data_IF_859294201401
#
_entry.id   IF_859294201401
#
_cell.length_a   1.000
_cell.length_b   1.000
_cell.length_c   1.000
_cell.angle_alpha   90.00
_cell.angle_beta   90.00
_cell.angle_gamma   90.00
#
_symmetry.space_group_name_H-M   'P 1'
#
loop_
_entity.id
_entity.type
_entity.pdbx_description
1 polymer ?
#
# COMPACT_ATOMS: atom_id res chain seq x y z
N UNK A 1 38.38 18.15 7.90
CA UNK A 1 37.40 18.63 8.44
C UNK A 1 36.42 18.72 6.67
N UNK A 2 35.62 18.37 6.27
CA UNK A 2 34.36 18.33 5.34
C UNK A 2 33.70 19.71 5.38
N UNK A 3 34.56 20.74 4.86
CA UNK A 3 33.41 21.74 4.04
C UNK A 3 32.36 21.69 3.35
N UNK A 4 31.43 21.77 3.80
CA UNK A 4 29.89 21.58 2.60
C UNK A 4 29.17 22.51 3.41
N UNK A 5 27.83 22.61 2.37
CA UNK A 5 26.56 23.42 2.69
C UNK A 5 25.74 22.54 3.71
N UNK A 6 25.58 22.60 4.94
CA UNK A 6 24.32 21.68 5.47
C UNK A 6 23.10 22.10 4.97
N UNK A 7 22.37 21.17 4.89
CA UNK A 7 20.86 21.62 4.36
C UNK A 7 19.71 20.45 5.45
N UNK A 8 18.94 21.02 6.31
CA UNK A 8 18.09 20.35 7.29
C UNK A 8 16.80 19.93 6.64
N UNK A 9 16.45 18.68 7.05
CA UNK A 9 15.16 18.18 6.32
C UNK A 9 14.96 17.37 7.58
N UNK A 10 13.32 16.98 7.60
CA UNK A 10 12.62 16.14 7.75
C UNK A 10 12.51 14.51 7.33
N UNK A 11 12.58 13.67 7.99
CA UNK A 11 12.79 12.14 7.04
C UNK A 11 11.98 11.34 7.96
N UNK A 12 11.46 9.79 7.53
CA UNK A 12 11.29 8.63 8.10
C UNK A 12 12.43 7.60 7.98
N UNK A 13 12.64 7.65 8.97
CA UNK A 13 13.82 6.37 8.76
C UNK A 13 13.41 4.83 8.28
N UNK A 14 13.20 4.37 6.87
CA UNK A 14 12.49 3.11 7.06
C UNK A 14 13.08 1.66 6.74
N UNK A 15 14.49 2.17 6.94
CA UNK A 15 15.67 1.36 6.88
C UNK A 15 17.00 1.51 7.69
N UNK A 16 18.26 0.76 7.96
CA UNK A 16 19.46 0.94 8.41
C UNK A 16 20.02 -0.07 8.09
N UNK A 17 21.52 -0.13 7.39
CA UNK A 17 22.64 -0.28 7.43
C UNK A 17 23.25 -0.26 8.42
N UNK A 18 24.38 -1.09 9.20
CA UNK A 18 25.52 -1.47 9.95
C UNK A 18 26.26 -1.94 9.64
N UNK A 19 27.44 -1.35 9.10
CA UNK A 19 29.12 -2.07 9.09
C UNK A 19 29.67 -2.31 10.82
N UNK A 20 29.31 -3.84 11.00
CA UNK A 20 29.89 -4.00 12.46
C UNK A 20 31.53 -4.60 12.06
N UNK A 21 31.94 -4.89 11.23
CA UNK A 21 33.56 -4.98 11.37
C UNK A 21 33.19 -6.39 12.23
N UNK A 22 34.30 -6.29 12.46
CA UNK A 22 34.66 -7.69 14.01
C UNK A 22 34.41 -7.25 15.58
N UNK A 23 34.02 -6.22 15.58
CA UNK A 23 34.23 -5.72 16.77
C UNK A 23 32.92 -6.45 18.22
N UNK A 24 32.17 -7.09 17.62
CA UNK A 24 31.42 -8.07 18.53
C UNK A 24 32.16 -9.62 18.36
N UNK A 25 32.61 -9.64 17.15
CA UNK A 25 32.90 -11.25 16.49
C UNK A 25 34.36 -11.47 17.73
N UNK A 26 35.59 -10.60 17.65
CA UNK A 26 36.87 -11.07 18.63
C UNK A 26 36.42 -10.75 19.92
N UNK A 27 34.97 -9.71 20.05
CA UNK A 27 35.06 -10.37 22.15
C UNK A 27 34.19 -11.47 21.98
N UNK A 28 33.38 -11.93 21.36
CA UNK A 28 32.97 -12.89 21.68
C UNK A 28 33.81 -14.30 21.27
N UNK A 29 34.68 -14.24 20.69
CA UNK A 29 35.78 -15.18 20.06
C UNK A 29 34.56 -15.98 18.96
N UNK A 30 34.13 -15.56 18.14
CA UNK A 30 33.78 -15.95 16.93
C UNK A 30 33.97 -16.27 15.22
N UNK A 31 35.28 -16.88 15.54
CA UNK A 31 36.09 -17.05 14.47
C UNK A 31 35.81 -18.55 13.70
N UNK A 32 36.27 -18.16 12.30
CA UNK A 32 36.73 -19.11 11.56
C UNK A 32 37.61 -19.60 11.08
N UNK A 33 38.06 -20.87 10.24
CA UNK A 33 39.46 -21.31 9.84
C UNK A 33 39.22 -20.70 8.34
N UNK A 34 40.11 -20.03 7.84
CA UNK A 34 40.11 -19.37 6.52
C UNK A 34 40.85 -20.80 5.77
N UNK A 35 41.13 -20.69 4.27
CA UNK A 35 41.57 -21.75 3.34
C UNK A 35 43.32 -22.09 3.95
N UNK A 36 43.89 -21.71 4.81
CA UNK A 36 45.33 -21.72 5.25
C UNK A 36 45.10 -22.56 6.66
N UNK A 37 43.83 -22.61 7.19
CA UNK A 37 43.95 -22.97 8.60
C UNK A 37 44.62 -21.84 9.62
N UNK A 38 44.59 -21.05 9.33
CA UNK A 38 44.27 -19.58 10.60
C UNK A 38 42.82 -19.16 10.56
N UNK A 39 42.73 -19.09 12.15
CA UNK A 39 41.60 -18.40 12.58
C UNK A 39 41.53 -17.19 12.39
N UNK A 40 40.50 -16.56 12.23
CA UNK A 40 39.90 -15.29 12.16
C UNK A 40 38.90 -14.88 12.27
N UNK A 41 38.56 -13.93 13.25
CA UNK A 41 36.84 -13.25 13.12
C UNK A 41 36.26 -12.92 12.12
N UNK A 42 34.59 -13.35 12.33
CA UNK A 42 33.60 -13.34 11.25
C UNK A 42 33.76 -11.75 11.14
N UNK A 43 33.50 -10.89 9.84
CA UNK A 43 33.22 -9.65 9.59
C UNK A 43 31.48 -9.46 9.78
N UNK A 44 31.05 -8.68 10.56
CA UNK A 44 29.86 -8.99 10.69
C UNK A 44 29.06 -7.51 9.80
N UNK A 45 27.97 -7.14 9.91
CA UNK A 45 26.96 -6.56 9.09
C UNK A 45 25.84 -7.14 9.69
N UNK A 46 24.57 -5.70 10.23
CA UNK A 46 23.41 -6.11 10.10
C UNK A 46 22.81 -4.64 9.84
N UNK A 47 21.58 -5.31 9.62
CA UNK A 47 20.40 -4.35 8.49
C UNK A 47 19.15 -4.61 8.65
N UNK A 48 18.10 -3.87 8.38
CA UNK A 48 16.37 -3.92 8.47
C UNK A 48 15.90 -3.12 8.42
N UNK A 49 14.41 -3.51 8.25
CA UNK A 49 13.52 -2.40 7.44
C UNK A 49 12.59 -2.57 8.44
N UNK A 50 11.96 -1.40 8.81
CA UNK A 50 10.77 -1.20 9.52
C UNK A 50 9.65 -1.61 8.54
N UNK A 51 8.67 -2.83 8.66
CA UNK A 51 8.27 -3.04 7.68
C UNK A 51 6.73 -2.39 7.71
N UNK A 52 6.34 -2.30 9.40
CA UNK A 52 4.88 -1.69 9.62
C UNK A 52 5.07 0.19 9.85
N UNK A 53 6.73 0.56 9.20
CA UNK A 53 6.81 1.86 9.33
C UNK A 53 6.80 2.66 7.82
N UNK A 54 7.14 1.36 7.03
CA UNK A 54 6.87 1.65 5.15
C UNK A 54 5.30 1.94 4.55
N UNK A 55 4.34 1.69 5.73
CA UNK A 55 3.24 1.66 5.35
C UNK A 55 2.87 3.60 5.42
N UNK A 56 2.92 3.66 6.86
CA UNK A 56 3.13 5.56 7.24
C UNK A 56 3.71 6.29 6.14
N UNK A 57 5.36 5.33 5.42
CA UNK A 57 5.58 6.41 4.90
C UNK A 57 5.40 6.31 3.17
N UNK A 58 4.68 5.50 2.65
CA UNK A 58 4.07 5.31 1.86
C UNK A 58 2.62 6.26 1.51
N UNK A 59 1.94 6.40 2.76
CA UNK A 59 0.66 7.00 2.97
C UNK A 59 1.17 8.46 2.55
N UNK A 60 2.62 9.30 3.74
CA UNK A 60 2.83 10.37 3.73
C UNK A 60 3.05 10.85 2.25
N UNK A 61 3.95 9.57 1.44
CA UNK A 61 4.65 10.44 -0.32
C UNK A 61 3.13 10.36 -1.36
N UNK A 62 2.07 9.39 -0.71
CA UNK A 62 0.94 9.77 -2.09
C UNK A 62 -0.42 9.67 -0.96
N UNK A 63 -0.72 10.65 -1.08
CA UNK A 63 -2.31 11.18 -0.37
C UNK A 63 -2.11 12.67 -1.65
N UNK A 64 -3.74 13.27 -1.17
CA UNK A 64 -4.12 14.51 -1.42
C UNK A 64 -5.17 14.98 -0.14
N UNK A 65 -5.61 16.01 -0.72
CA UNK A 65 -6.55 16.30 0.18
C UNK A 65 -7.78 15.69 0.50
N UNK A 66 -7.90 14.95 -0.43
CA UNK A 66 -9.49 13.79 -0.25
C UNK A 66 -8.78 12.34 0.65
N UNK A 67 -7.75 12.46 0.38
CA UNK A 67 -7.22 10.97 1.51
C UNK A 67 -5.86 10.51 1.05
N UNK A 68 -5.82 8.86 0.74
CA UNK A 68 -5.05 8.03 0.21
C UNK A 68 -4.84 7.68 -1.23
N UNK A 69 -3.46 7.89 -1.59
CA UNK A 69 -3.85 7.61 -3.14
C UNK A 69 -2.70 6.29 -3.12
N UNK A 70 -2.90 4.93 -2.58
CA UNK A 70 -2.34 3.96 -2.52
C UNK A 70 -1.35 3.34 -3.98
N UNK A 71 -0.35 3.54 -3.87
CA UNK A 71 0.24 3.05 -5.62
C UNK A 71 -0.07 1.43 -5.60
N UNK A 72 -0.43 0.62 -6.72
CA UNK A 72 -1.17 -0.56 -7.00
C UNK A 72 -0.80 -2.07 -6.71
N UNK A 73 0.99 -1.29 -6.19
CA UNK A 73 1.53 -2.70 -5.37
C UNK A 73 1.71 -2.82 -4.26
N UNK A 74 1.43 -1.83 -3.43
CA UNK A 74 1.29 -2.28 -1.93
C UNK A 74 -0.10 -1.82 -1.21
N UNK A 75 -1.54 -1.88 -2.55
CA UNK A 75 -2.36 -1.42 -1.96
C UNK A 75 -3.23 -2.18 -1.38
N UNK A 76 -3.64 -2.34 -0.36
CA UNK A 76 -4.53 -3.67 0.56
C UNK A 76 -5.32 -4.35 -0.38
N UNK A 77 -6.34 -3.77 -1.15
CA UNK A 77 -7.06 -4.38 -1.89
C UNK A 77 -6.56 -3.10 -3.97
N UNK A 78 -6.86 -4.00 -4.55
CA UNK A 78 -7.14 -3.16 -6.16
C UNK A 78 -8.18 -2.51 -6.21
N UNK A 79 -9.07 -2.99 -5.98
CA UNK A 79 -10.39 -2.36 -6.56
C UNK A 79 -11.65 -1.85 -5.45
N UNK A 80 -12.19 -0.62 -5.01
CA UNK A 80 -13.21 -0.30 -4.29
C UNK A 80 -14.20 -0.35 -5.49
N UNK A 81 -15.17 -1.64 -4.82
CA UNK A 81 -16.24 -1.84 -5.24
C UNK A 81 -17.63 -1.05 -4.66
N UNK A 82 -18.17 -0.09 -5.30
CA UNK A 82 -19.18 0.56 -4.14
C UNK A 82 -20.21 0.53 -5.10
N UNK A 83 -21.44 -0.32 -4.01
CA UNK A 83 -23.01 0.19 -4.40
C UNK A 83 -23.87 1.39 -3.94
N UNK A 84 -24.15 1.75 -5.05
CA UNK A 84 -24.68 3.31 -4.07
C UNK A 84 -26.40 2.99 -3.45
N UNK A 85 -26.81 2.42 -3.88
CA UNK A 85 -27.91 2.21 -3.30
C UNK A 85 -28.14 0.57 -2.85
N UNK A 86 -27.92 -0.12 -1.98
CA UNK A 86 -28.05 -1.57 -1.69
C UNK A 86 -29.86 -1.67 -1.52
N UNK A 87 -30.93 -0.98 -1.75
CA UNK A 87 -32.04 -1.04 -1.29
C UNK A 87 -32.72 -1.38 -2.71
N UNK A 88 -32.13 -0.87 -4.18
CA UNK A 88 -32.09 -1.55 -5.51
C UNK A 88 -31.77 -2.47 -5.90
N UNK A 89 -32.45 -3.70 -5.96
CA UNK A 89 -32.05 -4.79 -6.36
C UNK A 89 -31.66 -4.91 -7.54
N UNK A 90 -31.57 -4.43 -8.62
CA UNK A 90 -30.72 -4.13 -10.23
C UNK A 90 -29.44 -3.76 -9.76
N UNK A 91 -29.26 -2.42 -8.94
CA UNK A 91 -27.72 -2.32 -8.13
C UNK A 91 -27.07 -3.09 -7.74
N UNK A 92 -27.53 -3.68 -6.80
CA UNK A 92 -27.14 -4.72 -6.09
C UNK A 92 -26.68 -6.21 -6.62
N UNK A 93 -27.78 -6.67 -7.51
CA UNK A 93 -27.56 -8.31 -8.17
C UNK A 93 -26.12 -7.53 -9.03
N UNK A 94 -26.07 -6.35 -10.29
CA UNK A 94 -25.14 -5.97 -10.64
C UNK A 94 -24.12 -5.65 -9.84
N UNK A 95 -23.67 -5.37 -8.70
CA UNK A 95 -22.75 -5.14 -7.88
C UNK A 95 -22.15 -6.63 -7.51
N UNK A 96 -23.25 -6.90 -7.18
CA UNK A 96 -22.49 -8.49 -6.42
C UNK A 96 -22.34 -9.53 -7.96
N UNK A 97 -22.42 -9.29 -9.44
CA UNK A 97 -22.50 -10.08 -10.15
C UNK A 97 -20.65 -9.37 -10.58
N UNK A 98 -20.27 -8.13 -10.75
CA UNK A 98 -18.98 -7.86 -10.75
C UNK A 98 -18.13 -8.03 -9.60
N UNK A 99 -18.77 -8.25 -8.22
CA UNK A 99 -17.59 -8.96 -7.14
C UNK A 99 -16.87 -10.38 -7.36
N UNK A 100 -18.14 -10.96 -7.73
CA UNK A 100 -18.08 -12.23 -8.18
C UNK A 100 -16.83 -13.15 -8.95
N UNK A 101 -16.98 -12.05 -10.15
CA UNK A 101 -16.06 -12.43 -11.39
C UNK A 101 -14.96 -12.04 -11.16
N UNK A 102 -14.77 -10.63 -10.65
CA UNK A 102 -13.36 -10.07 -10.28
C UNK A 102 -13.10 -11.23 -8.83
N UNK A 103 -12.92 -11.34 -8.11
CA UNK A 103 -12.88 -12.88 -7.38
C UNK A 103 -12.44 -14.01 -8.07
N UNK A 104 -13.42 -14.44 -8.97
CA UNK A 104 -12.82 -15.29 -10.29
C UNK A 104 -11.48 -15.52 -10.96
N UNK A 105 -11.43 -13.98 -11.19
CA UNK A 105 -9.93 -13.48 -11.76
C UNK A 105 -8.66 -13.33 -10.67
N UNK A 106 -9.33 -13.55 -9.43
CA UNK A 106 -8.15 -13.25 -8.37
C UNK A 106 -7.85 -12.08 -8.20
N UNK A 107 -8.86 -10.89 -8.22
CA UNK A 107 -8.82 -9.60 -8.03
C UNK A 107 -9.36 -9.28 -6.66
N UNK A 108 -8.06 -8.46 -5.93
CA UNK A 108 -8.54 -8.00 -4.52
C UNK A 108 -9.57 -6.83 -4.77
N UNK A 109 -11.11 -7.11 -3.61
CA UNK A 109 -11.68 -6.09 -4.00
C UNK A 109 -12.13 -6.00 -2.44
N UNK A 110 -12.51 -4.68 -2.43
CA UNK A 110 -13.23 -4.48 -1.22
C UNK A 110 -14.64 -3.64 -1.60
N UNK A 111 -15.74 -4.81 -0.87
CA UNK A 111 -16.86 -4.56 -1.30
C UNK A 111 -17.72 -3.12 -0.80
N UNK A 112 -18.32 -2.28 -0.84
CA UNK A 112 -19.21 -1.40 0.25
C UNK A 112 -20.58 -1.89 -0.24
N UNK A 113 -21.07 -2.31 1.12
CA UNK A 113 -22.47 -3.22 0.86
C UNK A 113 -23.08 -1.92 1.73
N UNK A 114 -22.91 -1.26 2.40
CA UNK A 114 -23.31 -0.61 3.66
C UNK A 114 -24.38 0.26 3.17
N UNK A 115 -25.57 0.39 3.97
CA UNK A 115 -26.73 1.57 3.58
C UNK A 115 -26.33 3.04 3.87
N UNK A 116 -25.77 3.40 3.10
CA UNK A 116 -25.03 5.39 3.19
C UNK A 116 -25.71 5.99 2.10
N UNK A 117 -25.27 7.18 2.65
CA UNK A 117 -25.74 7.74 1.33
C UNK A 117 -24.69 8.23 0.45
N UNK A 118 -24.80 8.09 -0.69
CA UNK A 118 -23.85 8.17 -1.51
C UNK A 118 -22.75 9.17 -1.95
N UNK A 119 -23.28 10.29 -0.89
CA UNK A 119 -21.77 11.35 -0.63
C UNK A 119 -20.60 10.59 0.37
N UNK A 120 -21.34 9.89 1.43
CA UNK A 120 -20.54 9.43 2.20
C UNK A 120 -19.55 7.99 1.56
N UNK A 121 -19.98 7.44 0.94
CA UNK A 121 -19.51 5.95 0.65
C UNK A 121 -18.23 6.58 -0.38
N UNK A 122 -18.55 7.84 -1.59
CA UNK A 122 -17.61 8.21 -1.98
C UNK A 122 -16.64 9.43 -1.20
N UNK A 123 -16.28 9.54 -0.43
CA UNK A 123 -15.73 10.28 0.62
C UNK A 123 -15.00 9.46 0.85
N UNK A 124 -15.32 8.43 1.92
CA UNK A 124 -14.84 7.60 2.54
C UNK A 124 -13.88 6.62 1.47
N UNK A 125 -14.26 6.45 0.17
CA UNK A 125 -13.46 5.78 -0.94
C UNK A 125 -12.27 6.39 -1.35
N UNK A 126 -12.48 7.84 -1.31
CA UNK A 126 -11.67 8.73 -1.62
C UNK A 126 -10.16 9.03 -0.19
N UNK A 127 -11.31 8.93 0.79
CA UNK A 127 -9.98 8.85 2.14
C UNK A 127 -9.40 7.63 1.94
N UNK A 128 -10.22 6.01 1.79
CA UNK A 128 -9.01 4.88 1.77
C UNK A 128 -8.31 4.79 0.77
N UNK A 129 -8.51 5.37 -0.69
CA UNK A 129 -7.83 5.48 -1.41
C UNK A 129 -7.20 4.36 -2.52
N UNK A 130 -8.14 3.64 -2.72
CA UNK A 130 -7.79 2.07 -3.44
C UNK A 130 -7.77 2.38 -5.04
N UNK A 131 -6.56 2.18 -5.51
CA UNK A 131 -6.14 2.69 -7.38
C UNK A 131 -7.73 2.73 -8.24
N UNK A 132 -8.64 1.63 -7.74
CA UNK A 132 -9.82 1.97 -8.96
C UNK A 132 -10.79 1.33 -7.86
N UNK A 133 -11.72 2.37 -8.27
CA UNK A 133 -13.20 2.51 -7.84
C UNK A 133 -14.30 2.41 -8.94
N UNK A 134 -14.78 1.03 -8.49
CA UNK A 134 -16.20 1.06 -9.58
C UNK A 134 -17.41 1.35 -8.44
N UNK A 135 -17.85 2.20 -9.03
CA UNK A 135 -19.38 2.77 -8.92
C UNK A 135 -20.32 2.14 -9.71
N UNK A 136 -21.20 1.78 -8.75
CA UNK A 136 -22.69 0.80 -9.13
C UNK A 136 -23.72 2.08 -8.94
N UNK A 137 -24.17 2.60 -10.10
CA UNK A 137 -24.98 3.63 -9.36
C UNK A 137 -26.42 3.37 -10.62
N UNK A 138 -27.18 4.87 -10.81
CA UNK A 138 -28.79 4.49 -11.40
C UNK A 138 -28.23 3.79 -12.89
N UNK A 139 -27.28 4.14 -13.50
CA UNK A 139 -27.30 3.31 -15.19
C UNK A 139 -27.21 1.63 -14.86
N UNK A 140 -27.46 1.22 -13.63
CA UNK A 140 -26.96 -0.16 -14.08
C UNK A 140 -27.84 -0.62 -14.42
N UNK A 141 -29.22 0.00 -14.74
CA UNK A 141 -30.53 -0.95 -15.32
C UNK A 141 -29.81 -1.16 -16.22
N UNK A 142 -28.87 -0.01 -16.79
CA UNK A 142 -28.48 -0.05 -18.79
C UNK A 142 -27.13 -0.62 -18.85
N UNK A 143 -26.96 -1.26 -17.51
CA UNK A 143 -25.75 -2.34 -17.66
C UNK A 143 -24.27 -1.43 -17.67
N UNK A 144 -24.37 0.10 -17.50
CA UNK A 144 -23.30 1.02 -17.59
C UNK A 144 -23.17 0.62 -15.86
N UNK A 145 -21.70 0.84 -15.86
CA UNK A 145 -21.22 0.94 -14.11
C UNK A 145 -19.97 2.36 -14.65
N UNK A 146 -19.74 3.35 -13.76
CA UNK A 146 -18.58 4.32 -13.67
C UNK A 146 -17.30 3.54 -12.94
N UNK A 147 -16.17 3.65 -13.67
CA UNK A 147 -14.57 3.53 -12.88
C UNK A 147 -13.99 4.76 -13.03
N UNK A 148 -13.34 4.34 -11.62
CA UNK A 148 -12.72 6.17 -11.45
C UNK A 148 -11.21 5.44 -11.18
N UNK A 149 -10.28 6.31 -11.82
CA UNK A 149 -8.96 5.92 -11.37
C UNK A 149 -8.59 6.96 -10.18
N UNK A 150 -8.26 6.42 -8.90
CA UNK A 150 -8.20 7.39 -7.56
C UNK A 150 -6.83 8.14 -7.52
N UNK A 151 -6.05 7.79 -8.42
CA UNK A 151 -4.33 8.88 -8.57
C UNK A 151 -4.45 9.86 -9.48
N UNK A 152 -5.51 9.80 -11.41
CA UNK A 152 -5.57 10.95 -11.59
C UNK A 152 -6.98 11.34 -11.88
N UNK A 153 -7.91 10.12 -11.43
CA UNK A 153 -9.81 11.08 -10.99
C UNK A 153 -10.21 11.20 -12.24
N UNK A 154 -9.25 10.17 -13.57
CA UNK A 154 -10.10 9.93 -14.68
C UNK A 154 -11.27 8.82 -14.80
N UNK A 155 -12.65 9.40 -14.91
CA UNK A 155 -13.68 8.76 -14.52
C UNK A 155 -14.20 8.24 -16.53
N UNK A 156 -14.32 6.49 -16.26
CA UNK A 156 -15.06 6.09 -17.49
C UNK A 156 -16.42 5.36 -17.19
#
# INVERSE_FOLDING_TARGET
>A
MVHGKVKFAKGIEIGQIFKLGTIYSEKMNGTYLDENGKAKPYIMGCYGIGVSRLIAAIIEQNNDENGIIWPKEVAPYLVHLVCLDMKKDVQKETTEKIYNKLLEEKVEVLYDDRIERPGVKFNDADLIGLPIQIIVGRKADEGIVEIKVRKTGERE
#
